data_IF_591991618939
#
_entry.id   IF_591991618939
#
_cell.length_a   1.000
_cell.length_b   1.000
_cell.length_c   1.000
_cell.angle_alpha   90.00
_cell.angle_beta   90.00
_cell.angle_gamma   90.00
#
_symmetry.space_group_name_H-M   'P 1'
#
loop_
_entity.id
_entity.type
_entity.pdbx_description
1 polymer ?
#
# COMPACT_ATOMS: atom_id res chain seq x y z
N UNK A 1 25.20 10.36 -15.05
CA UNK A 1 24.19 10.88 -16.02
C UNK A 1 22.78 9.80 -16.16
N UNK A 2 23.34 8.37 -16.20
CA UNK A 2 22.40 7.26 -16.07
C UNK A 2 21.01 7.38 -15.39
N UNK A 3 21.11 8.03 -14.17
CA UNK A 3 19.98 8.28 -13.06
C UNK A 3 19.44 9.66 -13.48
N UNK A 4 19.78 10.76 -14.01
CA UNK A 4 19.40 12.11 -14.05
C UNK A 4 18.03 11.49 -15.62
N UNK A 5 18.79 10.59 -16.40
CA UNK A 5 18.19 10.58 -17.87
C UNK A 5 16.85 9.61 -18.03
N UNK A 6 16.69 8.42 -16.68
CA UNK A 6 15.76 7.64 -16.20
C UNK A 6 14.69 8.74 -15.24
N UNK A 7 15.54 9.96 -14.58
CA UNK A 7 14.57 10.86 -13.85
C UNK A 7 13.90 11.75 -14.66
N UNK A 8 14.85 12.54 -16.12
CA UNK A 8 14.46 13.35 -17.29
C UNK A 8 12.82 13.00 -17.23
N UNK A 9 13.27 11.43 -18.15
CA UNK A 9 12.18 10.68 -18.84
C UNK A 9 10.98 10.54 -18.04
N UNK A 10 11.49 10.27 -16.48
CA UNK A 10 9.58 10.26 -15.33
C UNK A 10 8.82 11.57 -15.47
N UNK A 11 10.10 12.73 -15.39
CA UNK A 11 9.41 14.12 -15.69
C UNK A 11 8.66 14.40 -16.92
N UNK A 12 9.04 13.82 -17.79
CA UNK A 12 8.16 13.71 -19.69
C UNK A 12 7.01 12.61 -19.20
N UNK A 13 7.17 11.62 -18.63
CA UNK A 13 6.15 10.87 -18.54
C UNK A 13 4.82 11.40 -17.91
N UNK A 14 4.96 11.97 -16.51
CA UNK A 14 4.23 12.58 -15.61
C UNK A 14 3.18 13.61 -16.11
N UNK A 15 4.07 14.20 -17.22
CA UNK A 15 3.33 15.40 -18.05
C UNK A 15 2.05 14.64 -18.87
N UNK A 16 3.00 13.44 -19.54
CA UNK A 16 1.57 12.61 -20.67
C UNK A 16 0.33 11.89 -19.79
N UNK A 17 0.64 11.48 -18.25
CA UNK A 17 -0.35 10.63 -18.02
C UNK A 17 -0.78 11.69 -17.48
N UNK A 18 -1.05 12.92 -17.12
CA UNK A 18 -1.48 13.72 -16.55
C UNK A 18 -2.54 14.33 -17.64
N UNK A 19 -1.56 14.59 -18.93
CA UNK A 19 -3.00 14.62 -20.14
C UNK A 19 -3.91 13.73 -20.27
N UNK A 20 -3.60 12.82 -20.40
CA UNK A 20 -4.18 11.41 -20.60
C UNK A 20 -5.35 11.28 -20.09
N UNK A 21 -5.09 10.97 -18.54
CA UNK A 21 -5.83 11.25 -17.76
C UNK A 21 -7.33 11.87 -17.92
N UNK A 22 -6.85 13.39 -18.39
CA UNK A 22 -8.14 14.11 -18.50
C UNK A 22 -9.11 13.72 -19.15
N UNK A 23 -8.52 12.62 -20.70
CA UNK A 23 -9.35 12.69 -21.68
C UNK A 23 -10.74 11.13 -21.73
N UNK A 24 -10.23 10.87 -20.08
CA UNK A 24 -11.34 9.69 -19.73
C UNK A 24 -12.14 10.31 -19.01
N UNK A 25 -13.53 10.09 -19.89
CA UNK A 25 -15.00 10.28 -19.60
C UNK A 25 -15.57 9.71 -18.09
N UNK A 26 -14.75 8.25 -18.07
CA UNK A 26 -15.60 7.08 -17.09
C UNK A 26 -14.92 7.22 -16.09
N UNK A 27 -14.46 8.14 -15.29
CA UNK A 27 -13.87 8.12 -13.71
C UNK A 27 -12.40 7.18 -14.06
N UNK A 28 -11.91 6.54 -15.32
CA UNK A 28 -10.87 5.65 -15.49
C UNK A 28 -9.62 6.29 -15.07
N UNK A 29 -8.38 6.17 -14.70
CA UNK A 29 -7.04 6.09 -14.99
C UNK A 29 -6.12 5.71 -15.07
N UNK A 30 -5.10 5.99 -16.18
CA UNK A 30 -3.44 5.11 -15.95
C UNK A 30 -2.96 4.79 -14.74
N UNK A 31 -2.76 2.75 -14.66
CA UNK A 31 -2.03 2.67 -13.82
C UNK A 31 -0.54 2.98 -13.67
N UNK A 32 -0.34 4.58 -13.08
CA UNK A 32 1.02 5.54 -13.11
C UNK A 32 2.24 4.33 -12.41
N UNK A 33 1.89 4.08 -11.41
CA UNK A 33 2.84 2.89 -10.87
C UNK A 33 3.68 1.44 -12.32
N UNK A 34 2.59 0.88 -12.92
CA UNK A 34 2.64 0.12 -14.36
C UNK A 34 3.92 0.83 -15.26
N UNK A 35 2.74 2.20 -15.48
CA UNK A 35 3.81 2.93 -16.71
C UNK A 35 4.90 3.75 -16.18
N UNK A 36 5.51 3.91 -14.89
CA UNK A 36 6.71 4.40 -14.47
C UNK A 36 7.23 3.06 -14.21
N UNK A 37 6.86 1.76 -13.61
CA UNK A 37 7.48 0.63 -13.39
C UNK A 37 8.12 0.07 -14.77
N UNK A 38 7.12 0.18 -15.75
CA UNK A 38 7.94 -0.38 -16.98
C UNK A 38 8.84 0.35 -17.65
N UNK A 39 8.49 1.44 -17.64
CA UNK A 39 9.92 2.95 -18.19
C UNK A 39 10.88 2.65 -17.22
N UNK A 40 11.24 2.41 -15.99
CA UNK A 40 12.37 2.41 -15.41
C UNK A 40 13.21 0.97 -15.69
N UNK A 41 12.25 -0.07 -16.05
CA UNK A 41 12.98 -1.21 -16.52
C UNK A 41 13.31 -1.55 -17.51
N UNK A 42 12.61 -0.50 -18.28
CA UNK A 42 13.15 -0.48 -20.17
C UNK A 42 14.28 0.11 -19.91
N UNK A 43 13.87 1.72 -19.69
CA UNK A 43 15.95 2.46 -19.44
C UNK A 43 16.78 1.73 -18.57
N UNK A 44 16.47 0.88 -17.81
CA UNK A 44 17.72 -0.16 -17.15
C UNK A 44 18.23 -0.89 -18.19
N UNK A 45 17.19 -1.74 -18.98
CA UNK A 45 17.60 -2.81 -19.89
C UNK A 45 18.20 -2.50 -21.05
N UNK A 46 17.88 -0.63 -21.52
CA UNK A 46 18.31 -0.51 -23.04
C UNK A 46 19.65 0.22 -22.95
N UNK A 47 20.04 0.72 -21.95
CA UNK A 47 21.31 1.02 -21.70
C UNK A 47 21.64 2.66 -22.88
N UNK A 48 21.43 3.39 -22.07
CA UNK A 48 21.52 4.62 -22.80
C UNK A 48 20.54 5.30 -23.64
N UNK A 49 19.01 5.56 -23.80
CA UNK A 49 18.32 6.44 -24.78
C UNK A 49 18.07 7.74 -23.78
N UNK A 50 18.12 8.80 -24.41
CA UNK A 50 17.57 10.25 -24.33
C UNK A 50 16.89 9.59 -24.78
N UNK A 51 15.60 10.16 -23.50
CA UNK A 51 13.67 10.10 -23.51
C UNK A 51 13.67 11.14 -24.24
N UNK A 52 12.89 11.31 -25.17
CA UNK A 52 12.05 12.76 -25.91
C UNK A 52 10.79 12.76 -25.44
N UNK A 53 10.09 13.76 -25.97
CA UNK A 53 8.89 14.28 -25.47
C UNK A 53 7.86 13.44 -26.28
N UNK A 54 8.24 12.93 -27.28
CA UNK A 54 7.56 12.45 -28.37
C UNK A 54 7.70 11.10 -28.21
N UNK A 55 8.74 10.04 -27.53
CA UNK A 55 8.70 9.01 -26.81
C UNK A 55 7.89 9.06 -25.73
N UNK A 56 8.19 9.81 -24.57
CA UNK A 56 6.98 9.72 -23.90
C UNK A 56 5.52 10.21 -23.70
N UNK A 57 4.82 10.16 -24.61
CA UNK A 57 4.04 10.64 -25.28
C UNK A 57 3.25 9.45 -25.87
N UNK A 58 3.89 8.66 -26.90
CA UNK A 58 4.21 7.14 -27.39
C UNK A 58 3.91 6.22 -26.34
N UNK A 59 5.00 6.54 -25.52
CA UNK A 59 5.19 5.33 -24.17
C UNK A 59 3.43 5.53 -23.08
N UNK A 60 3.16 6.79 -22.82
CA UNK A 60 1.89 6.45 -21.96
C UNK A 60 0.58 6.36 -22.87
N UNK A 61 0.62 6.55 -24.01
CA UNK A 61 -0.29 6.45 -24.74
C UNK A 61 -0.41 4.56 -25.39
N UNK A 62 0.79 3.71 -25.10
CA UNK A 62 1.00 2.92 -25.43
C UNK A 62 0.17 1.62 -23.92
N UNK A 63 -0.47 2.77 -22.82
CA UNK A 63 -1.27 1.71 -21.76
C UNK A 63 -2.37 1.66 -21.76
N UNK A 64 -3.50 2.37 -22.87
CA UNK A 64 -4.29 2.92 -23.37
C UNK A 64 -5.20 1.74 -24.78
N UNK A 65 -6.41 1.45 -24.84
CA UNK A 65 -7.06 0.79 -25.81
C UNK A 65 -8.03 1.51 -26.45
N UNK A 66 -8.18 1.34 -28.23
CA UNK A 66 -9.08 2.13 -28.56
C UNK A 66 -8.54 2.99 -29.44
N UNK A 67 -8.94 3.82 -30.58
CA UNK A 67 -8.42 5.27 -30.77
C UNK A 67 -9.95 6.80 -30.41
N UNK A 68 -11.11 5.61 -30.34
CA UNK A 68 -12.04 6.92 -30.40
C UNK A 68 -12.44 7.06 -28.56
N UNK A 69 -12.25 5.67 -27.61
CA UNK A 69 -12.58 6.20 -26.43
C UNK A 69 -11.27 5.38 -26.13
N UNK A 70 -10.10 6.04 -25.83
CA UNK A 70 -9.39 5.58 -24.93
C UNK A 70 -9.24 4.78 -23.32
N UNK A 71 -9.46 3.76 -23.57
CA UNK A 71 -9.58 2.46 -22.37
C UNK A 71 -8.02 2.40 -21.44
N UNK A 72 -7.50 2.54 -20.16
CA UNK A 72 -6.40 2.19 -19.61
C UNK A 72 -6.28 0.61 -19.62
N UNK A 73 -5.34 -0.20 -20.45
CA UNK A 73 -5.24 -1.55 -20.44
C UNK A 73 -4.14 -1.86 -19.13
N UNK A 74 -4.27 -2.69 -18.55
CA UNK A 74 -3.41 -3.64 -17.75
C UNK A 74 -2.61 -4.77 -18.21
N UNK A 75 -3.09 -5.34 -19.40
CA UNK A 75 -2.64 -6.65 -20.30
C UNK A 75 -1.57 -6.55 -20.90
N UNK A 76 -0.33 -7.15 -20.38
CA UNK A 76 1.06 -7.05 -20.69
C UNK A 76 1.64 -6.85 -22.14
N UNK A 77 0.49 -8.25 -23.04
CA UNK A 77 0.54 -8.41 -24.33
C UNK A 77 -0.04 -7.30 -24.93
N UNK A 78 -1.23 -6.92 -24.59
CA UNK A 78 -1.42 -5.81 -25.42
C UNK A 78 -0.30 -4.34 -25.27
N UNK A 79 -0.26 -4.11 -24.17
CA UNK A 79 0.79 -3.16 -23.69
C UNK A 79 2.23 -2.96 -24.38
N UNK A 80 2.85 -4.63 -24.60
CA UNK A 80 4.12 -4.76 -25.08
C UNK A 80 3.93 -4.36 -26.59
N UNK A 81 2.70 -5.11 -27.31
CA UNK A 81 2.72 -4.95 -28.76
C UNK A 81 2.21 -3.18 -28.95
N UNK A 82 1.78 -2.79 -28.27
CA UNK A 82 1.53 -1.47 -28.07
C UNK A 82 3.21 -0.78 -28.34
N UNK A 83 3.84 -0.80 -27.23
CA UNK A 83 4.79 -0.68 -26.79
C UNK A 83 6.17 -0.45 -28.04
N UNK A 84 5.94 -2.02 -28.57
CA UNK A 84 6.89 -1.99 -29.58
C UNK A 84 7.08 -1.66 -30.97
N UNK A 85 5.46 -1.02 -31.32
CA UNK A 85 4.40 -0.55 -32.29
C UNK A 85 5.08 1.12 -32.30
N UNK A 86 4.96 1.41 -31.27
CA UNK A 86 4.73 3.22 -31.09
C UNK A 86 5.76 4.15 -30.95
N UNK A 87 7.03 2.67 -30.31
CA UNK A 87 8.67 3.06 -30.20
C UNK A 87 9.63 2.61 -31.33
N UNK A 88 8.74 1.69 -32.35
CA UNK A 88 8.75 1.32 -33.54
C UNK A 88 10.10 -0.08 -33.38
N UNK A 89 10.20 -0.32 -32.16
CA UNK A 89 11.41 -1.15 -31.45
C UNK A 89 10.75 -2.07 -30.56
N UNK A 90 12.04 -4.02 -31.17
CA UNK A 90 11.05 -4.81 -30.25
C UNK A 90 11.65 -4.97 -29.40
N UNK A 91 10.86 -5.05 -28.16
CA UNK A 91 10.85 -5.47 -26.65
C UNK A 91 11.89 -6.85 -26.53
N UNK A 92 12.84 -6.76 -26.53
CA UNK A 92 13.47 -8.46 -26.03
C UNK A 92 13.00 -9.12 -24.56
N UNK A 93 13.15 -10.56 -24.67
CA UNK A 93 12.83 -11.06 -23.66
C UNK A 93 13.35 -10.55 -21.95
N UNK A 94 14.57 -10.48 -21.95
CA UNK A 94 15.15 -9.49 -20.82
C UNK A 94 14.61 -8.08 -20.39
N UNK A 95 14.63 -7.64 -21.63
CA UNK A 95 13.83 -5.94 -21.35
C UNK A 95 12.15 -6.24 -20.94
N UNK A 96 11.64 -7.38 -21.21
CA UNK A 96 10.36 -7.32 -20.46
C UNK A 96 10.50 -8.08 -19.85
N UNK A 97 11.34 -8.60 -18.97
CA UNK A 97 11.79 -8.82 -17.52
C UNK A 97 11.92 -8.27 -16.87
N UNK A 98 12.85 -6.98 -17.44
CA UNK A 98 13.24 -6.13 -16.30
C UNK A 98 11.98 -4.91 -16.10
N UNK A 99 10.98 -4.46 -17.13
CA UNK A 99 10.09 -3.99 -16.84
C UNK A 99 8.95 -4.22 -15.56
N UNK A 100 9.22 -6.06 -15.84
CA UNK A 100 7.99 -6.58 -14.91
C UNK A 100 8.45 -6.46 -13.39
N UNK A 101 9.60 -6.71 -13.35
CA UNK A 101 10.45 -6.62 -12.25
C UNK A 101 10.82 -5.12 -11.57
N UNK A 102 10.76 -4.02 -12.08
CA UNK A 102 10.60 -2.68 -12.08
C UNK A 102 9.35 -2.24 -11.45
N UNK A 103 8.12 -2.84 -12.11
CA UNK A 103 6.78 -2.54 -11.97
C UNK A 103 6.36 -3.31 -10.40
N UNK A 104 6.75 -4.66 -10.30
CA UNK A 104 6.66 -5.47 -9.03
C UNK A 104 6.96 -4.88 -8.06
N UNK A 105 8.46 -3.93 -8.17
CA UNK A 105 9.57 -3.25 -7.26
C UNK A 105 8.72 -2.29 -6.73
N UNK A 106 7.85 -1.38 -7.55
CA UNK A 106 6.81 -0.13 -7.33
C UNK A 106 5.81 -0.61 -6.44
N UNK A 107 5.09 -1.70 -6.70
CA UNK A 107 3.85 -2.28 -6.12
C UNK A 107 3.81 -2.72 -5.02
N UNK A 108 5.13 -3.74 -4.74
CA UNK A 108 5.28 -5.01 -3.93
C UNK A 108 5.00 -5.77 -4.54
N UNK A 109 5.55 -7.12 -4.38
CA UNK A 109 5.82 -8.49 -5.46
C UNK A 109 4.69 -9.17 -5.99
N UNK A 110 3.53 -8.87 -5.92
CA UNK A 110 2.00 -9.49 -6.34
C UNK A 110 0.97 -8.63 -7.33
N UNK A 111 1.17 -7.46 -7.82
CA UNK A 111 0.70 -6.89 -8.38
C UNK A 111 -0.66 -5.95 -7.67
N UNK A 112 -0.56 -5.60 -6.70
CA UNK A 112 -1.24 -4.69 -5.93
C UNK A 112 -1.51 -3.30 -5.47
N UNK A 113 -1.60 -2.37 -5.99
CA UNK A 113 -1.15 -1.07 -5.35
C UNK A 113 -1.93 -0.57 -4.21
N UNK A 114 -0.85 -0.83 -3.05
CA UNK A 114 -1.42 0.22 -2.26
C UNK A 114 -0.90 1.54 -2.07
N UNK A 115 -1.54 2.41 -2.50
CA UNK A 115 -0.87 4.04 -2.33
C UNK A 115 -0.73 4.46 -1.38
N UNK A 116 0.36 5.39 -0.69
CA UNK A 116 0.12 5.67 0.47
C UNK A 116 -0.70 7.05 0.27
N UNK A 117 -1.41 7.59 2.16
CA UNK A 117 -2.13 8.53 2.39
C UNK A 117 -1.19 9.92 1.18
N UNK A 118 -2.56 10.75 0.78
CA UNK A 118 -2.07 11.92 0.42
C UNK A 118 -2.27 12.62 2.21
N UNK A 119 -1.87 14.10 1.82
CA UNK A 119 -1.40 14.86 3.04
C UNK A 119 -3.35 14.93 3.05
N UNK A 120 -4.16 15.34 2.59
CA UNK A 120 -5.23 15.73 2.51
C UNK A 120 -6.52 14.74 3.16
N UNK A 121 -6.06 13.23 2.25
CA UNK A 121 -6.62 12.20 2.80
C UNK A 121 -6.34 11.86 4.11
N UNK A 122 -4.90 12.01 4.87
CA UNK A 122 -4.46 12.00 5.99
C UNK A 122 -5.48 12.69 6.95
N UNK A 123 -5.54 14.45 6.55
CA UNK A 123 -6.07 15.19 7.11
C UNK A 123 -7.85 15.12 7.22
N UNK A 124 -8.31 14.59 6.12
CA UNK A 124 -9.71 14.16 6.12
C UNK A 124 -10.01 13.00 7.54
N UNK A 125 -8.78 12.26 7.41
CA UNK A 125 -9.28 11.31 8.74
C UNK A 125 -9.12 11.79 10.03
N UNK A 126 -8.45 12.58 10.24
CA UNK A 126 -8.56 13.10 11.34
C UNK A 126 -9.50 14.19 11.70
N UNK A 127 -9.94 15.14 10.43
CA UNK A 127 -11.55 16.05 10.47
C UNK A 127 -12.69 15.05 10.55
N UNK A 128 -13.03 14.10 10.36
CA UNK A 128 -13.68 13.07 10.76
C UNK A 128 -13.53 12.09 12.01
N UNK A 129 -12.41 11.91 12.60
CA UNK A 129 -12.51 11.42 14.19
C UNK A 129 -13.58 12.01 15.02
N UNK A 130 -13.96 11.45 15.73
CA UNK A 130 -15.22 12.44 17.09
C UNK A 130 -14.13 13.33 17.68
N UNK A 131 -15.02 14.20 18.13
CA UNK A 131 -14.54 15.80 19.11
C UNK A 131 -13.45 14.87 20.36
N UNK A 132 -14.34 14.41 20.82
CA UNK A 132 -13.37 13.45 22.10
C UNK A 132 -12.95 12.97 21.65
N UNK A 133 -12.37 12.75 20.89
CA UNK A 133 -10.95 11.53 20.34
C UNK A 133 -9.88 11.58 21.29
N UNK A 134 -9.00 11.12 22.55
CA UNK A 134 -8.03 11.37 23.34
C UNK A 134 -6.74 11.44 22.15
N UNK A 135 -6.08 12.58 22.18
CA UNK A 135 -4.49 12.55 21.71
C UNK A 135 -4.01 11.46 21.42
N UNK A 136 -3.63 10.28 22.63
CA UNK A 136 -2.97 9.21 22.15
C UNK A 136 -3.95 8.24 21.32
N UNK A 137 -5.10 8.04 21.37
CA UNK A 137 -5.82 7.30 20.10
C UNK A 137 -5.47 7.88 18.68
N UNK A 138 -5.86 9.40 18.45
CA UNK A 138 -5.40 10.33 17.11
C UNK A 138 -3.84 9.82 16.98
N UNK A 139 -2.98 9.89 17.97
CA UNK A 139 -1.52 9.42 17.45
C UNK A 139 -1.11 8.11 17.02
N UNK A 140 -2.54 6.71 17.57
CA UNK A 140 -2.07 5.63 17.06
C UNK A 140 -2.90 5.33 16.21
N UNK A 141 -3.49 6.17 15.53
CA UNK A 141 -4.18 5.78 14.06
C UNK A 141 -3.13 6.87 12.73
N UNK A 142 -2.48 8.03 13.60
CA UNK A 142 -2.03 8.56 12.61
C UNK A 142 -0.43 8.00 12.45
N UNK A 143 -0.20 7.09 13.14
CA UNK A 143 1.24 6.00 13.00
C UNK A 143 0.48 5.00 12.25
N UNK A 144 -0.58 4.84 12.13
CA UNK A 144 -0.84 3.56 11.42
C UNK A 144 -1.39 4.12 9.72
N UNK A 145 -1.89 5.39 9.91
CA UNK A 145 -2.17 5.63 8.40
C UNK A 145 -0.63 6.29 7.60
N UNK A 146 0.20 6.45 8.51
CA UNK A 146 1.40 7.03 7.92
C UNK A 146 2.14 5.55 7.20
N UNK A 147 1.76 4.86 7.58
CA UNK A 147 2.61 3.25 7.24
C UNK A 147 1.75 2.65 5.95
N UNK A 148 0.54 3.48 5.81
CA UNK A 148 -0.39 2.88 4.57
C UNK A 148 0.83 3.28 3.32
N UNK A 149 0.99 2.21 2.39
CA UNK A 149 1.46 1.49 1.25
C UNK A 149 3.18 1.99 1.24
N UNK A 150 3.78 1.91 2.51
CA UNK A 150 4.94 1.48 2.78
C UNK A 150 5.42 0.62 3.65
N UNK A 151 4.82 -0.20 4.12
CA UNK A 151 5.58 -1.55 4.57
C UNK A 151 4.51 -2.71 3.89
N UNK A 152 5.37 -3.43 3.51
CA UNK A 152 5.33 -4.87 2.92
C UNK A 152 5.03 -5.96 3.95
N UNK A 153 3.68 -6.40 3.10
CA UNK A 153 3.34 -7.79 4.23
C UNK A 153 4.46 -9.12 3.73
N UNK A 154 4.49 -9.27 5.17
CA UNK A 154 5.05 -10.48 5.40
C UNK A 154 4.90 -11.54 6.54
N UNK A 155 4.63 -12.86 6.24
CA UNK A 155 3.90 -13.53 7.23
C UNK A 155 5.32 -14.26 8.30
N UNK A 156 4.54 -13.80 9.79
CA UNK A 156 5.77 -13.83 10.63
C UNK A 156 6.72 -12.46 10.66
N UNK A 157 6.57 -11.89 9.98
CA UNK A 157 7.58 -10.45 10.22
C UNK A 157 7.36 -9.89 11.50
N UNK A 158 7.76 -9.19 11.96
CA UNK A 158 7.86 -8.27 13.13
C UNK A 158 9.01 -7.35 13.26
N UNK A 159 8.71 -5.92 14.00
CA UNK A 159 9.59 -4.60 14.08
C UNK A 159 10.75 -5.34 15.38
N UNK A 160 11.60 -4.48 15.68
CA UNK A 160 12.96 -5.38 15.96
C UNK A 160 12.65 -4.18 17.58
N UNK A 161 12.15 -2.92 17.53
CA UNK A 161 12.16 -2.15 18.53
C UNK A 161 10.93 -1.15 18.20
N UNK A 162 10.25 -0.50 18.90
CA UNK A 162 9.24 0.59 19.35
C UNK A 162 10.12 2.35 17.89
N UNK A 163 9.76 3.10 17.58
CA UNK A 163 9.59 4.03 16.19
C UNK A 163 10.98 3.24 15.30
N UNK A 164 10.36 2.18 14.83
CA UNK A 164 11.04 1.81 13.79
C UNK A 164 10.70 2.32 12.89
N UNK A 165 11.45 3.24 11.94
CA UNK A 165 11.45 3.93 11.04
C UNK A 165 10.43 2.86 9.44
N UNK A 166 9.12 3.16 9.57
CA UNK A 166 8.61 2.56 8.51
C UNK A 166 9.27 3.39 6.75
N UNK A 167 9.76 4.25 6.63
CA UNK A 167 10.78 4.49 5.14
C UNK A 167 11.53 3.78 5.23
N UNK A 168 11.97 2.70 6.24
CA UNK A 168 13.70 1.52 6.06
C UNK A 168 12.50 0.55 6.43
N UNK A 169 11.69 0.04 6.18
CA UNK A 169 11.18 -1.54 5.91
C UNK A 169 11.84 -2.13 4.41
N UNK A 170 12.42 -1.37 3.31
CA UNK A 170 13.92 -2.04 3.02
C UNK A 170 14.50 -2.76 3.58
N UNK A 171 14.73 -2.40 4.81
CA UNK A 171 15.93 -2.90 5.56
C UNK A 171 14.97 -4.66 6.25
N UNK A 172 15.97 -5.44 6.38
CA UNK A 172 15.66 -7.20 6.92
C UNK A 172 14.65 -6.28 8.57
N UNK A 173 13.47 -6.89 8.69
CA UNK A 173 13.28 -6.87 10.45
C UNK A 173 13.60 -8.03 10.53
N UNK A 174 12.82 -8.36 12.11
CA UNK A 174 13.33 -9.95 12.57
C UNK A 174 13.23 -11.01 11.58
N UNK A 175 13.91 -11.67 11.63
CA UNK A 175 14.03 -13.40 10.54
C UNK A 175 12.44 -13.93 11.07
N UNK A 176 11.97 -14.37 10.52
CA UNK A 176 10.62 -15.68 10.19
C UNK A 176 10.79 -16.59 10.86
N UNK A 177 9.94 -17.94 11.60
CA UNK A 177 10.12 -18.45 12.12
C UNK A 177 11.04 -19.74 11.56
N UNK A 178 11.53 -19.73 10.11
CA UNK A 178 11.94 -20.56 9.04
C UNK A 178 13.74 -19.88 9.71
N UNK A 179 13.69 -18.49 10.29
CA UNK A 179 15.00 -18.03 9.82
C UNK A 179 15.25 -17.20 8.92
N UNK A 180 14.32 -16.96 7.72
CA UNK A 180 14.58 -16.18 6.91
C UNK A 180 14.74 -14.60 6.93
N UNK A 181 15.36 -13.73 6.69
CA UNK A 181 15.54 -12.32 6.55
C UNK A 181 14.57 -12.18 5.64
N UNK A 182 12.86 -11.56 5.61
CA UNK A 182 12.00 -10.96 4.45
C UNK A 182 11.78 -9.71 5.44
N UNK A 183 11.55 -8.72 4.62
CA UNK A 183 11.63 -7.32 4.94
C UNK A 183 9.66 -7.36 5.18
N UNK A 184 9.03 -6.60 6.03
CA UNK A 184 7.48 -6.34 6.07
C UNK A 184 7.04 -6.75 7.33
N UNK A 185 5.70 -6.73 7.70
CA UNK A 185 5.28 -6.97 8.60
C UNK A 185 4.28 -8.30 8.75
N UNK A 186 3.60 -8.45 9.46
CA UNK A 186 2.11 -9.10 9.33
C UNK A 186 1.78 -8.55 9.90
N UNK A 187 -0.35 -8.91 9.67
CA UNK A 187 -1.03 -8.49 10.73
C UNK A 187 -1.34 -7.84 11.86
N UNK A 188 -0.61 -8.87 12.63
CA UNK A 188 -1.04 -9.00 14.40
C UNK A 188 1.04 -7.84 14.77
N UNK A 189 1.48 -8.10 13.88
CA UNK A 189 2.83 -7.66 14.17
C UNK A 189 3.02 -5.94 13.38
N UNK A 190 1.85 -5.80 12.89
CA UNK A 190 1.82 -3.99 12.41
C UNK A 190 1.10 -3.43 13.38
N UNK A 191 0.00 -4.27 13.89
CA UNK A 191 -0.70 -4.12 15.67
C UNK A 191 0.67 -3.52 16.62
N UNK A 192 1.38 -4.67 16.79
CA UNK A 192 1.87 -4.45 17.63
C UNK A 192 3.24 -3.55 17.50
N UNK A 193 3.67 -2.93 16.42
CA UNK A 193 4.56 -1.83 16.08
C UNK A 193 4.07 -0.63 16.15
N UNK A 194 2.67 -0.37 15.99
CA UNK A 194 1.72 1.13 16.19
C UNK A 194 1.79 1.19 17.24
N UNK A 195 1.21 -0.03 18.37
CA UNK A 195 1.13 0.37 19.50
C UNK A 195 2.40 0.65 20.70
N UNK A 196 3.58 -0.14 20.49
CA UNK A 196 4.67 0.18 20.80
C UNK A 196 5.48 1.44 20.10
N UNK A 197 5.26 1.77 19.02
CA UNK A 197 5.92 2.97 18.87
C UNK A 197 5.30 4.32 19.60
N UNK A 198 3.90 4.49 19.55
CA UNK A 198 3.38 5.33 20.45
C UNK A 198 3.36 4.83 21.77
N UNK A 199 3.03 3.79 22.20
CA UNK A 199 3.32 4.10 23.40
C UNK A 199 4.45 3.47 24.57
N UNK A 200 5.25 3.19 23.58
CA UNK A 200 6.33 2.42 24.42
C UNK A 200 6.00 1.31 25.11
N UNK A 201 4.76 0.45 24.74
CA UNK A 201 4.64 -0.46 25.08
C UNK A 201 4.08 -1.73 24.07
N UNK A 202 5.09 -2.79 23.69
CA UNK A 202 4.70 -4.01 22.39
C UNK A 202 3.61 -4.39 23.50
N UNK A 203 2.66 -5.45 22.43
CA UNK A 203 1.73 -6.26 22.63
C UNK A 203 2.62 -7.76 22.89
N UNK A 204 3.81 -7.94 23.23
CA UNK A 204 4.62 -8.99 23.43
C UNK A 204 5.13 -9.91 22.75
N UNK A 205 5.01 -8.95 20.91
CA UNK A 205 5.65 -9.32 19.76
C UNK A 205 4.81 -11.06 19.28
N UNK A 206 3.68 -11.21 19.78
CA UNK A 206 2.33 -12.22 19.54
C UNK A 206 1.68 -11.80 18.33
N UNK A 207 0.77 -13.17 18.33
CA UNK A 207 0.00 -13.35 16.65
C UNK A 207 -1.13 -12.87 17.26
N UNK A 208 -2.44 -12.93 16.62
CA UNK A 208 -3.60 -12.45 16.66
C UNK A 208 -4.14 -13.18 17.88
N UNK A 209 -4.38 -14.61 18.07
CA UNK A 209 -4.29 -15.18 19.10
C UNK A 209 -4.15 -14.94 20.44
N UNK A 210 -2.67 -14.96 20.46
CA UNK A 210 -2.12 -13.71 21.52
C UNK A 210 -3.04 -12.24 21.68
N UNK A 211 -3.00 -11.35 20.81
CA UNK A 211 -2.87 -9.94 21.08
C UNK A 211 -4.89 -10.06 21.44
N UNK A 212 -5.80 -10.98 20.99
CA UNK A 212 -6.85 -10.96 21.40
C UNK A 212 -7.37 -11.34 23.06
N UNK A 213 -6.33 -11.72 23.20
CA UNK A 213 -6.76 -12.38 24.58
C UNK A 213 -6.40 -11.23 26.10
N UNK A 214 -5.50 -9.74 24.85
CA UNK A 214 -5.31 -8.71 25.48
C UNK A 214 -6.42 -7.57 25.74
N UNK A 215 -7.23 -8.25 25.12
CA UNK A 215 -8.54 -7.02 24.98
C UNK A 215 -9.61 -7.25 25.94
N UNK A 216 -10.78 -6.52 26.00
CA UNK A 216 -12.28 -6.47 26.22
C UNK A 216 -12.76 -6.55 24.47
N UNK A 217 -14.00 -7.72 24.12
CA UNK A 217 -15.13 -7.36 23.46
C UNK A 217 -15.56 -5.91 24.09
N UNK A 218 -16.28 -5.64 22.68
CA UNK A 218 -17.21 -4.40 23.19
C UNK A 218 -18.16 -4.31 21.69
N UNK A 219 -19.30 -4.20 21.67
CA UNK A 219 -20.36 -3.42 20.83
C UNK A 219 -19.95 -2.75 19.64
N UNK A 220 -19.92 -2.76 18.45
CA UNK A 220 -19.87 -2.16 17.53
C UNK A 220 -20.20 -0.48 17.77
N UNK A 221 -21.40 -0.50 18.49
CA UNK A 221 -21.80 1.17 18.65
C UNK A 221 -20.85 1.40 19.32
N UNK A 222 -19.90 1.37 20.51
CA UNK A 222 -18.47 1.20 21.44
C UNK A 222 -17.58 1.58 20.89
N UNK A 223 -17.39 1.34 19.53
CA UNK A 223 -16.09 1.61 18.86
C UNK A 223 -15.61 2.88 18.78
N UNK A 224 -14.37 3.03 19.51
CA UNK A 224 -13.24 4.19 19.66
C UNK A 224 -11.82 4.24 18.71
N UNK A 225 -11.86 5.09 18.08
CA UNK A 225 -10.62 5.33 17.20
C UNK A 225 -9.47 4.94 17.88
N UNK A 226 -8.71 4.10 16.95
CA UNK A 226 -7.66 2.76 17.43
C UNK A 226 -7.99 1.51 18.63
N UNK A 227 -9.43 1.32 18.59
CA UNK A 227 -9.77 0.21 18.80
C UNK A 227 -9.72 -1.27 17.60
N UNK A 228 -9.24 -1.90 17.67
CA UNK A 228 -9.14 -3.20 17.42
C UNK A 228 -10.73 -4.19 16.98
N UNK A 229 -10.35 -4.73 15.19
CA UNK A 229 -11.14 -6.00 14.92
C UNK A 229 -10.17 -7.20 14.21
N UNK A 230 -11.11 -8.15 15.08
CA UNK A 230 -10.46 -9.80 14.31
C UNK A 230 -11.48 -10.34 13.40
N UNK A 231 -10.77 -11.03 12.84
CA UNK A 231 -11.28 -12.30 11.94
C UNK A 231 -10.95 -13.22 12.60
N UNK A 232 -12.13 -13.88 12.88
CA UNK A 232 -11.97 -15.34 13.71
C UNK A 232 -12.61 -16.26 12.67
N UNK A 233 -11.70 -17.37 11.89
CA UNK A 233 -12.92 -18.37 11.29
C UNK A 233 -13.94 -19.27 11.74
N UNK A 234 -14.50 -20.31 11.21
CA UNK A 234 -15.37 -21.69 11.74
C UNK A 234 -14.52 -22.29 12.57
N UNK A 235 -13.42 -22.59 12.86
CA UNK A 235 -12.49 -23.36 14.12
C UNK A 235 -12.59 -21.95 15.31
N UNK A 236 -12.91 -21.40 15.25
CA UNK A 236 -12.78 -19.95 16.69
C UNK A 236 -11.42 -19.75 16.57
N UNK A 237 -10.83 -19.89 15.82
CA UNK A 237 -9.12 -19.37 15.79
C UNK A 237 -9.28 -18.01 14.63
N UNK A 238 -8.85 -17.21 15.54
CA UNK A 238 -8.19 -15.36 14.58
C UNK A 238 -7.15 -15.86 13.74
N UNK A 239 -7.67 -14.78 12.55
CA UNK A 239 -6.79 -14.76 11.64
C UNK A 239 -6.43 -14.07 10.99
N UNK A 240 -7.27 -12.91 11.42
CA UNK A 240 -6.82 -11.24 11.11
C UNK A 240 -7.04 -10.41 11.58
N UNK A 241 -6.10 -9.20 12.18
CA UNK A 241 -6.59 -7.92 12.83
C UNK A 241 -6.66 -6.72 12.29
N UNK A 242 -7.42 -5.55 12.13
CA UNK A 242 -7.05 -4.08 11.82
C UNK A 242 -7.48 -3.15 13.02
N UNK A 243 -7.09 -2.00 13.04
CA UNK A 243 -6.75 -0.83 13.61
C UNK A 243 -8.42 -0.10 13.47
N UNK A 244 -8.94 0.99 14.06
CA UNK A 244 -10.27 1.05 13.46
C UNK A 244 -9.99 2.80 13.53
N UNK A 245 -9.95 3.12 12.34
CA UNK A 245 -9.53 4.64 12.00
C UNK A 245 -10.60 5.69 12.10
N UNK A 246 -11.62 5.37 12.33
CA UNK A 246 -12.96 6.11 12.79
C UNK A 246 -14.15 5.85 11.30
N UNK A 247 -14.77 6.67 11.04
CA UNK A 247 -15.79 6.62 9.94
C UNK A 247 -15.01 7.79 8.63
N UNK A 248 -15.56 7.59 7.45
CA UNK A 248 -15.36 8.07 6.42
C UNK A 248 -16.76 8.87 6.34
N UNK A 249 -16.49 9.92 5.59
CA UNK A 249 -17.58 11.03 5.09
C UNK A 249 -19.02 10.52 4.53
N UNK A 250 -19.09 9.07 4.26
CA UNK A 250 -20.33 8.43 4.03
C UNK A 250 -20.79 8.11 5.28
N UNK A 251 -19.80 7.74 6.51
CA UNK A 251 -20.41 6.95 7.58
C UNK A 251 -20.13 5.43 7.83
N UNK A 252 -19.02 5.32 6.69
CA UNK A 252 -18.69 4.06 6.47
C UNK A 252 -17.54 3.91 7.50
N UNK A 253 -16.87 2.68 8.70
CA UNK A 253 -16.06 2.24 9.34
C UNK A 253 -14.40 1.90 8.65
N UNK A 254 -13.94 2.46 8.48
CA UNK A 254 -12.72 3.01 8.07
C UNK A 254 -11.02 2.09 8.78
N UNK A 255 -10.97 1.17 8.31
CA UNK A 255 -10.05 0.18 8.92
C UNK A 255 -8.19 0.75 8.45
N UNK A 256 -7.37 0.12 9.09
CA UNK A 256 -6.05 0.19 8.76
C UNK A 256 -5.45 -1.27 9.32
N UNK A 257 -5.06 -1.99 8.04
CA UNK A 257 -4.29 -3.21 8.51
C UNK A 257 -3.34 -3.70 7.97
N UNK A 258 -2.78 -4.61 7.98
CA UNK A 258 -1.78 -4.96 7.26
C UNK A 258 -1.88 -6.46 6.43
N UNK A 259 -2.43 -6.28 5.26
CA UNK A 259 -3.17 -7.42 4.64
C UNK A 259 -2.33 -8.22 3.47
N UNK A 260 -2.47 -9.58 3.66
CA UNK A 260 -1.99 -10.18 2.54
C UNK A 260 -2.73 -9.73 1.38
N UNK A 261 -3.32 -9.44 1.12
CA UNK A 261 -4.45 -9.25 -0.45
C UNK A 261 -3.66 -7.97 -1.04
N UNK A 262 -3.37 -7.19 -0.07
CA UNK A 262 -2.89 -6.13 -0.60
C UNK A 262 -1.47 -5.90 -0.47
N UNK A 263 -0.61 -6.90 0.15
CA UNK A 263 0.91 -6.79 0.14
C UNK A 263 1.56 -5.80 0.99
N UNK A 264 0.31 -5.28 1.65
CA UNK A 264 1.17 -4.04 2.44
C UNK A 264 -0.05 -3.31 3.51
N UNK A 265 0.21 -2.42 4.51
CA UNK A 265 -0.75 -1.91 4.79
C UNK A 265 -1.50 -1.32 4.09
N UNK A 266 -2.86 -1.60 4.16
CA UNK A 266 -3.82 -0.63 3.67
C UNK A 266 -4.98 -0.43 4.33
N UNK A 267 -5.76 0.85 3.75
CA UNK A 267 -7.12 1.61 4.36
C UNK A 267 -7.93 1.36 3.74
N UNK A 268 -8.86 0.85 4.02
CA UNK A 268 -10.55 0.27 3.28
C UNK A 268 -11.86 0.27 4.10
N UNK A 269 -12.84 0.39 3.75
CA UNK A 269 -14.07 -0.30 4.45
C UNK A 269 -14.95 -1.07 4.46
N UNK A 270 -13.33 -2.60 4.55
CA UNK A 270 -14.20 -3.73 4.93
C UNK A 270 -15.55 -3.92 5.97
N UNK A 271 -15.83 -5.25 5.94
CA UNK A 271 -17.16 -5.37 6.68
C UNK A 271 -16.73 -6.26 7.29
N UNK A 272 -15.96 -7.50 7.29
CA UNK A 272 -15.89 -8.62 6.96
C UNK A 272 -15.92 -9.39 8.88
N UNK A 273 -15.58 -8.61 9.58
CA UNK A 273 -15.08 -8.53 11.05
C UNK A 273 -15.77 -9.17 11.59
N UNK A 274 -15.40 -10.29 12.84
CA UNK A 274 -15.89 -11.15 13.26
C UNK A 274 -16.38 -10.54 14.64
N UNK A 275 -15.77 -9.55 14.98
CA UNK A 275 -15.72 -8.91 16.74
C UNK A 275 -15.16 -7.93 16.55
N UNK A 276 -15.27 -7.02 17.74
CA UNK A 276 -14.57 -5.82 17.95
C UNK A 276 -14.02 -5.36 19.57
N UNK A 277 -12.88 -4.90 19.40
CA UNK A 277 -12.28 -5.42 20.81
C UNK A 277 -11.43 -4.07 21.05
N UNK A 278 -11.27 -3.58 22.89
CA UNK A 278 -10.27 -2.74 22.68
C UNK A 278 -9.17 -3.82 23.88
N UNK A 279 -7.92 -3.22 23.25
CA UNK A 279 -7.19 -3.23 24.08
C UNK A 279 -7.37 -2.88 25.47
N UNK A 280 -7.07 -3.95 26.51
CA UNK A 280 -7.56 -3.36 28.17
C UNK A 280 -6.10 -1.96 28.21
N UNK A 281 -5.33 -2.14 27.73
CA UNK A 281 -4.58 -0.71 28.22
C UNK A 281 -5.09 0.70 27.50
N UNK A 282 -5.90 0.40 26.77
CA UNK A 282 -6.86 1.41 26.19
C UNK A 282 -8.27 2.22 26.93
N UNK A 283 -8.35 1.03 27.84
CA UNK A 283 -9.58 1.27 28.94
C UNK A 283 -9.45 2.98 29.67
N UNK A 284 -10.54 3.39 29.59
CA UNK A 284 -10.62 4.80 30.05
C UNK A 284 -9.37 5.99 29.28
N UNK A 285 -8.99 5.57 28.15
CA UNK A 285 -8.13 6.56 27.18
C UNK A 285 -9.06 6.96 25.95
#
# INVERSE_FOLDING_TARGET
QYVQEIQDGLVLIDSHIDKINQTFTNGSSLNIYQVKGYFIGYMVSSQHKVFSDEMAEAWVNSFTEGEEVKVPTSVNAVIYASLEKNLNEKLLKDTKKSMETCYGALIGNDGKTVTTLSKEQMDELIKNMPEDTSEIRKKIVMQAADAVGKIPYYWGGSAKCAGYDGNDFGVTVAPDSKGRNKKGLDCSHFVDWVYWTVMNNNLGNTNTSGQIKMCKKIAKQDLKVGDLAFLINKSGKTTHVGIYAGKNAKGEAVWIHENSNDSNVAVNTVSYWSGYYRLNMMEGR
#
